data_IF_393988780662
#
_entry.id   IF_393988780662
#
_cell.length_a   1.000
_cell.length_b   1.000
_cell.length_c   1.000
_cell.angle_alpha   90.00
_cell.angle_beta   90.00
_cell.angle_gamma   90.00
#
_symmetry.space_group_name_H-M   'P 1'
#
loop_
_entity.id
_entity.type
_entity.pdbx_description
1 polymer ?
#
# COMPACT_ATOMS: atom_id res chain seq x y z
N UNK A 1 5.52 -35.70 -5.70
CA UNK A 1 5.69 -34.17 -6.04
C UNK A 1 6.95 -33.92 -4.91
N UNK A 2 7.78 -33.62 -6.17
CA UNK A 2 9.27 -33.43 -5.88
C UNK A 2 9.36 -31.92 -4.93
N UNK A 3 10.37 -31.66 -4.24
CA UNK A 3 9.87 -30.40 -3.09
C UNK A 3 10.44 -28.72 -4.22
N UNK A 4 11.25 -29.06 -5.35
CA UNK A 4 10.79 -28.03 -6.45
C UNK A 4 9.29 -28.15 -6.92
N UNK A 5 8.42 -29.16 -6.90
CA UNK A 5 6.92 -28.94 -7.54
C UNK A 5 6.14 -28.21 -6.68
N UNK A 6 6.48 -28.53 -5.66
CA UNK A 6 5.75 -27.42 -4.39
C UNK A 6 6.01 -26.07 -4.36
N UNK A 7 7.67 -26.01 -4.71
CA UNK A 7 7.89 -24.65 -4.25
C UNK A 7 7.47 -23.71 -5.53
N UNK A 8 7.19 -24.33 -6.68
CA UNK A 8 6.92 -23.51 -7.97
C UNK A 8 5.11 -23.34 -7.63
N UNK A 9 4.98 -24.57 -7.16
CA UNK A 9 2.86 -24.25 -6.80
C UNK A 9 3.01 -23.13 -6.17
N UNK A 10 3.71 -22.98 -5.12
CA UNK A 10 3.58 -22.29 -4.31
C UNK A 10 3.80 -20.48 -4.37
N UNK A 11 4.64 -20.32 -5.01
CA UNK A 11 5.53 -19.37 -6.18
C UNK A 11 4.15 -18.58 -6.84
N UNK A 12 3.61 -19.60 -7.31
CA UNK A 12 2.64 -19.13 -8.95
C UNK A 12 1.32 -18.75 -7.47
N UNK A 13 0.86 -19.55 -6.62
CA UNK A 13 0.08 -19.11 -5.59
C UNK A 13 0.58 -17.65 -5.23
N UNK A 14 1.36 -17.63 -4.72
CA UNK A 14 1.71 -16.15 -3.89
C UNK A 14 1.84 -15.14 -4.78
N UNK A 15 2.07 -15.13 -6.45
CA UNK A 15 1.70 -14.40 -7.37
C UNK A 15 0.58 -13.70 -7.50
N UNK A 16 -0.25 -14.58 -7.61
CA UNK A 16 -1.72 -14.53 -8.02
C UNK A 16 -2.39 -14.15 -6.69
N UNK A 17 -2.19 -14.46 -5.51
CA UNK A 17 -2.48 -13.53 -4.59
C UNK A 17 -2.04 -12.09 -4.19
N UNK A 18 -0.74 -12.21 -4.34
CA UNK A 18 -0.39 -10.86 -4.95
C UNK A 18 -1.21 -9.55 -5.92
N UNK A 19 -0.67 -10.30 -6.61
CA UNK A 19 -1.84 -9.80 -7.95
C UNK A 19 -3.28 -9.04 -7.42
N UNK A 20 -4.24 -10.46 -7.02
CA UNK A 20 -5.66 -9.95 -6.04
C UNK A 20 -5.45 -9.11 -5.90
N UNK A 21 -5.14 -8.75 -4.55
CA UNK A 21 -5.11 -7.92 -3.62
C UNK A 21 -4.07 -6.60 -4.25
N UNK A 22 -3.46 -6.45 -4.96
CA UNK A 22 -2.64 -5.31 -5.42
C UNK A 22 -3.52 -4.95 -6.43
N UNK A 23 -4.29 -4.95 -6.83
CA UNK A 23 -5.70 -4.97 -8.11
C UNK A 23 -6.86 -4.42 -6.74
N UNK A 24 -7.14 -5.32 -5.84
CA UNK A 24 -8.19 -4.41 -5.11
C UNK A 24 -7.96 -3.05 -4.62
N UNK A 25 -6.68 -3.39 -4.28
CA UNK A 25 -5.76 -2.01 -4.03
C UNK A 25 -6.08 -1.00 -4.56
N UNK A 26 -5.68 -0.98 -5.48
CA UNK A 26 -5.78 -0.22 -6.74
C UNK A 26 -7.30 0.32 -7.61
N UNK A 27 -7.82 -0.30 -7.17
CA UNK A 27 -9.19 -0.02 -7.66
C UNK A 27 -10.01 0.51 -6.43
N UNK A 28 -9.91 -0.01 -5.44
CA UNK A 28 -10.08 0.82 -3.95
C UNK A 28 -9.76 2.51 -4.22
N UNK A 29 -8.42 2.76 -4.37
CA UNK A 29 -7.77 3.61 -4.67
C UNK A 29 -8.16 4.66 -5.45
N UNK A 30 -8.36 4.31 -6.65
CA UNK A 30 -9.15 4.87 -8.27
C UNK A 30 -10.83 5.37 -7.51
N UNK A 31 -11.56 4.54 -6.86
CA UNK A 31 -13.10 4.87 -6.97
C UNK A 31 -13.25 5.70 -5.53
N UNK A 32 -12.40 6.11 -4.64
CA UNK A 32 -12.56 6.90 -3.76
C UNK A 32 -11.62 8.48 -3.66
N UNK A 33 -12.69 9.19 -4.15
CA UNK A 33 -12.50 10.25 -4.44
C UNK A 33 -11.80 11.15 -3.08
N UNK A 34 -12.34 10.90 -1.65
CA UNK A 34 -12.44 11.58 -0.13
C UNK A 34 -10.65 11.03 -0.16
N UNK A 35 -10.53 9.97 -0.24
CA UNK A 35 -8.83 9.15 -0.19
C UNK A 35 -8.11 9.87 -1.00
N UNK A 36 -8.43 10.37 -2.75
CA UNK A 36 -7.58 11.24 -3.49
C UNK A 36 -7.55 12.25 -2.73
N UNK A 37 -8.62 13.14 -2.54
CA UNK A 37 -8.42 14.68 -1.78
C UNK A 37 -7.51 14.62 -0.72
N UNK A 38 -7.45 14.13 0.22
CA UNK A 38 -7.07 13.92 1.54
C UNK A 38 -5.20 13.86 1.03
N UNK A 39 -5.04 12.83 0.19
CA UNK A 39 -3.63 12.72 0.06
C UNK A 39 -2.79 13.96 -1.15
N UNK A 40 -3.61 14.25 -1.81
CA UNK A 40 -2.95 15.55 -2.83
C UNK A 40 -3.83 16.63 -2.22
N UNK A 41 -4.56 17.37 -1.84
CA UNK A 41 -5.67 18.39 -1.65
C UNK A 41 -6.35 19.02 -2.41
N UNK A 42 -5.77 19.14 -3.67
CA UNK A 42 -6.89 19.84 -4.84
C UNK A 42 -7.60 18.60 -5.71
N UNK A 43 -8.97 18.69 -6.12
CA UNK A 43 -9.55 17.68 -6.98
C UNK A 43 -8.89 17.21 -8.43
N UNK A 44 -7.88 16.98 -8.24
CA UNK A 44 -6.75 16.92 -9.72
C UNK A 44 -7.27 15.18 -10.31
N UNK A 45 -7.65 14.40 -9.08
CA UNK A 45 -8.66 13.16 -10.18
C UNK A 45 -10.27 13.06 -10.02
N UNK A 46 -11.06 14.25 -9.76
CA UNK A 46 -12.31 14.35 -10.12
C UNK A 46 -12.81 13.56 -10.59
N UNK A 47 -13.63 12.72 -11.06
CA UNK A 47 -13.90 11.79 -11.80
C UNK A 47 -13.09 11.03 -12.92
N UNK A 48 -11.87 11.01 -12.40
CA UNK A 48 -10.70 10.66 -13.29
C UNK A 48 -10.48 9.48 -12.62
N UNK A 49 -9.23 8.00 -13.67
CA UNK A 49 -8.80 7.23 -13.20
C UNK A 49 -7.23 7.42 -12.76
N UNK A 50 -6.83 7.09 -11.76
CA UNK A 50 -5.78 7.58 -11.93
C UNK A 50 -4.43 6.47 -12.45
N UNK A 51 -3.12 7.57 -13.13
CA UNK A 51 -2.26 6.13 -13.60
C UNK A 51 -1.23 5.17 -12.43
N UNK A 52 -0.82 4.52 -12.94
CA UNK A 52 0.01 3.27 -12.34
C UNK A 52 1.12 4.37 -11.27
N UNK A 53 1.36 5.27 -11.41
CA UNK A 53 2.20 6.06 -11.05
C UNK A 53 1.63 6.71 -9.63
N UNK A 54 1.02 7.20 -9.72
CA UNK A 54 -0.17 8.02 -8.93
C UNK A 54 -0.74 7.37 -7.80
N UNK A 55 -1.11 5.96 -8.17
CA UNK A 55 -1.52 4.80 -7.67
C UNK A 55 -0.13 4.10 -6.49
N UNK A 56 0.58 4.20 -7.09
CA UNK A 56 1.41 3.97 -6.05
C UNK A 56 2.24 4.71 -5.02
N UNK A 57 1.99 5.89 -5.71
CA UNK A 57 2.20 7.39 -4.45
C UNK A 57 1.12 7.43 -3.56
N UNK A 58 0.15 6.85 -3.57
CA UNK A 58 -1.02 6.87 -2.67
C UNK A 58 -0.41 5.26 -1.88
N UNK A 59 -0.54 3.83 -2.87
CA UNK A 59 -0.11 2.96 -1.87
C UNK A 59 1.09 3.20 -0.53
N UNK A 60 2.23 4.08 -1.27
CA UNK A 60 3.31 4.19 -0.39
C UNK A 60 3.00 5.37 0.92
N UNK A 61 1.93 6.41 0.65
CA UNK A 61 1.78 7.42 1.45
C UNK A 61 0.77 6.66 2.47
N UNK A 62 -0.02 5.93 2.28
CA UNK A 62 -0.50 4.56 3.28
C UNK A 62 -0.40 4.04 3.72
N UNK A 63 1.04 3.27 2.98
CA UNK A 63 2.11 2.51 4.11
C UNK A 63 2.94 3.12 5.02
N UNK A 64 3.05 4.25 4.67
CA UNK A 64 4.52 5.28 5.38
C UNK A 64 3.79 6.00 6.45
N UNK A 65 2.44 6.12 6.11
CA UNK A 65 1.44 6.52 7.22
C UNK A 65 0.72 5.76 7.95
N UNK A 66 0.36 4.45 7.71
CA UNK A 66 0.46 3.40 9.20
C UNK A 66 1.52 2.49 9.33
N UNK A 67 2.66 2.44 9.36
CA UNK A 67 3.63 2.12 9.55
C UNK A 67 4.11 3.05 10.60
N UNK A 68 4.57 4.43 10.13
CA UNK A 68 4.50 5.20 11.52
C UNK A 68 3.78 5.17 12.36
N UNK A 69 2.70 5.10 12.58
CA UNK A 69 1.46 5.23 13.66
C UNK A 69 1.97 3.88 14.19
N UNK A 70 1.95 2.94 13.56
CA UNK A 70 2.03 1.64 14.27
C UNK A 70 3.53 1.92 15.56
N UNK A 71 4.10 2.62 15.61
CA UNK A 71 4.93 2.93 16.58
C UNK A 71 4.86 3.95 18.07
N UNK A 72 3.42 5.10 17.00
CA UNK A 72 2.79 5.59 17.73
C UNK A 72 2.12 7.23 17.03
N UNK A 73 1.18 7.56 17.62
CA UNK A 73 0.13 8.91 16.99
C UNK A 73 1.36 10.07 17.22
N UNK A 74 2.00 10.05 18.34
CA UNK A 74 3.18 11.07 18.56
C UNK A 74 4.27 10.93 17.73
N UNK A 75 4.68 9.92 17.27
CA UNK A 75 5.66 10.07 16.26
C UNK A 75 4.72 9.83 14.88
N UNK A 76 3.84 9.71 14.52
CA UNK A 76 3.21 10.33 13.39
C UNK A 76 3.67 11.56 13.32
N UNK A 77 3.03 12.24 14.38
CA UNK A 77 2.94 13.99 14.33
C UNK A 77 4.02 14.45 14.54
N UNK A 78 4.88 14.09 15.10
CA UNK A 78 6.44 14.32 15.30
C UNK A 78 7.24 14.12 13.46
N UNK A 79 7.17 13.12 13.28
CA UNK A 79 7.60 12.97 11.79
C UNK A 79 6.73 14.06 10.59
N UNK A 80 5.92 13.96 10.56
CA UNK A 80 4.75 15.07 9.91
C UNK A 80 5.38 16.46 10.35
N UNK A 81 5.21 16.91 11.37
CA UNK A 81 5.73 18.47 11.58
C UNK A 81 7.35 17.85 10.94
N UNK A 82 8.00 17.68 11.02
CA UNK A 82 9.54 17.63 10.81
C UNK A 82 9.78 17.47 9.13
N UNK A 83 9.04 17.07 8.43
CA UNK A 83 8.74 16.64 7.15
C UNK A 83 7.93 17.13 6.24
N UNK A 84 7.97 18.18 5.38
CA UNK A 84 6.82 18.23 4.51
C UNK A 84 7.06 18.04 3.13
N UNK A 85 5.92 17.59 2.83
CA UNK A 85 5.74 16.04 1.37
C UNK A 85 5.74 17.11 0.63
N UNK A 86 6.37 17.63 -0.84
CA UNK A 86 5.79 18.39 -1.93
C UNK A 86 5.01 17.23 -2.40
N UNK A 87 5.14 16.21 -2.65
CA UNK A 87 3.99 15.24 -3.76
C UNK A 87 2.84 15.12 -3.19
N UNK A 88 2.92 15.33 -1.70
CA UNK A 88 1.76 14.93 -0.79
C UNK A 88 1.45 16.41 0.12
N UNK A 89 0.84 17.26 -0.78
CA UNK A 89 0.50 17.99 0.10
C UNK A 89 -0.07 18.73 0.71
N UNK A 90 -1.13 17.46 0.89
CA UNK A 90 -2.38 17.81 1.79
C UNK A 90 -2.31 16.56 3.08
N UNK A 91 -1.01 15.95 3.11
CA UNK A 91 -0.53 14.66 3.83
C UNK A 91 -0.23 15.87 5.44
N UNK A 92 -1.09 15.75 6.37
CA UNK A 92 -0.39 16.37 7.69
C UNK A 92 -1.03 15.51 8.72
N UNK A 93 -1.09 15.99 9.54
CA UNK A 93 -1.37 14.98 11.30
C UNK A 93 -3.26 14.62 10.96
N UNK A 94 -3.70 15.44 10.70
CA UNK A 94 -5.15 15.13 10.71
C UNK A 94 -5.90 14.33 9.50
N UNK A 95 -5.22 14.74 8.44
CA UNK A 95 -5.92 13.85 7.41
C UNK A 95 -4.82 12.60 7.59
N UNK A 96 -4.15 11.92 8.19
CA UNK A 96 -3.12 11.07 7.97
C UNK A 96 -3.71 10.16 8.98
N UNK A 97 -4.50 10.51 10.33
CA UNK A 97 -5.49 9.96 11.25
C UNK A 97 -6.72 9.65 10.57
N UNK A 98 -7.22 10.57 9.71
CA UNK A 98 -8.39 10.22 9.09
C UNK A 98 -8.19 9.08 8.04
N UNK A 99 -6.99 8.88 7.36
CA UNK A 99 -6.62 7.83 6.32
C UNK A 99 -6.43 6.72 7.29
N UNK A 100 -6.17 6.37 8.00
CA UNK A 100 -6.00 5.43 9.12
C UNK A 100 -7.27 5.03 9.24
N UNK A 101 -7.82 5.70 10.19
CA UNK A 101 -9.20 5.63 10.65
C UNK A 101 -10.47 4.65 9.47
N UNK A 102 -10.29 5.52 8.74
CA UNK A 102 -11.40 5.40 7.50
C UNK A 102 -11.36 4.20 6.38
N UNK A 103 -9.85 4.34 6.24
CA UNK A 103 -9.54 3.71 5.04
C UNK A 103 -8.70 1.96 5.92
N UNK A 104 -8.94 1.29 6.87
CA UNK A 104 -8.56 -0.03 7.29
C UNK A 104 -8.23 -1.00 6.20
N UNK A 105 -9.47 -0.78 4.95
CA UNK A 105 -9.75 -1.51 4.79
C UNK A 105 -8.48 -1.87 3.52
N UNK A 106 -8.57 -0.59 3.15
CA UNK A 106 -6.98 -0.23 1.55
C UNK A 106 -5.73 -0.29 2.48
N UNK A 107 -5.38 -0.20 3.89
CA UNK A 107 -4.64 -0.57 4.62
C UNK A 107 -4.08 -2.26 4.62
N UNK A 108 -5.58 -3.01 4.65
CA UNK A 108 -5.41 -4.45 4.64
C UNK A 108 -4.80 -4.99 3.19
N UNK A 109 -5.74 -5.00 2.30
CA UNK A 109 -5.14 -4.88 0.96
C UNK A 109 -3.41 -4.97 0.38
N UNK A 110 -2.76 -3.96 1.21
CA UNK A 110 -2.03 -3.46 1.01
C UNK A 110 -0.78 -4.36 2.04
N UNK A 111 -1.65 -4.77 3.07
CA UNK A 111 -0.65 -5.72 3.99
C UNK A 111 -0.39 -6.84 3.56
N UNK A 112 -1.11 -7.24 2.51
CA UNK A 112 -1.61 -8.74 2.40
C UNK A 112 -1.07 -9.24 1.14
N UNK A 113 -1.39 -8.08 0.43
CA UNK A 113 -0.02 -8.08 -0.87
C UNK A 113 1.33 -8.02 -0.73
N UNK A 114 2.27 -7.28 0.49
CA UNK A 114 2.89 -6.96 0.72
C UNK A 114 3.76 -8.51 1.40
N UNK A 115 2.99 -8.66 2.17
CA UNK A 115 3.02 -10.97 2.73
C UNK A 115 3.26 -11.77 1.43
N UNK A 116 2.69 -11.18 0.73
CA UNK A 116 2.57 -12.61 -0.71
C UNK A 116 3.87 -11.76 -1.76
N UNK A 117 4.12 -10.42 -1.68
CA UNK A 117 5.51 -10.35 -2.31
C UNK A 117 6.63 -10.63 -1.63
N UNK A 118 6.31 -10.47 -0.32
CA UNK A 118 7.53 -11.36 0.57
C UNK A 118 7.36 -12.66 0.41
N UNK A 119 6.94 -13.77 0.31
CA UNK A 119 6.26 -15.10 -0.46
C UNK A 119 7.19 -15.49 -1.80
N UNK A 120 7.14 -14.19 -2.57
CA UNK A 120 7.28 -14.44 -3.84
C UNK A 120 8.70 -14.48 -3.60
N UNK A 121 9.63 -13.33 -3.20
CA UNK A 121 11.00 -13.08 -2.94
C UNK A 121 11.52 -14.87 -1.51
N UNK A 122 10.75 -15.15 -1.08
CA UNK A 122 11.46 -16.34 -0.23
C UNK A 122 11.30 -17.48 -1.22
N UNK A 123 10.05 -18.00 -1.92
CA UNK A 123 10.16 -19.06 -2.79
C UNK A 123 10.79 -18.73 -3.55
N UNK A 124 11.52 -17.92 -4.54
CA UNK A 124 12.29 -17.44 -5.40
C UNK A 124 13.55 -17.90 -5.55
N UNK A 125 14.04 -17.34 -3.80
CA UNK A 125 15.60 -18.17 -3.28
C UNK A 125 15.42 -19.48 -3.38
N UNK A 126 14.17 -20.16 -2.46
CA UNK A 126 14.51 -21.27 -2.22
C UNK A 126 14.18 -21.97 -2.95
N UNK A 127 13.82 -21.77 -4.25
CA UNK A 127 14.13 -22.27 -5.73
C UNK A 127 15.05 -22.65 -6.32
N UNK A 128 15.85 -21.62 -6.58
CA UNK A 128 17.80 -20.93 -6.87
C UNK A 128 18.46 -21.84 -5.88
N UNK A 129 18.23 -22.46 -4.94
CA UNK A 129 18.94 -23.33 -3.65
C UNK A 129 18.54 -24.74 -3.73
N UNK A 130 17.05 -24.82 -3.95
CA UNK A 130 16.96 -26.59 -3.92
C UNK A 130 16.99 -27.27 -5.15
#
# INVERSE_FOLDING_TARGET
MNIKDLIVISLILSIIFWAIFHQMASKYINSNEILKKKIFGINIYKKKSMDISNIELVVTAVMMINVIDFFSRNSLEFFLKKRSFLIFSNINFETSIYIIDHHKKLWNYIKVSMFFMILIIIFTITFWTY
#
